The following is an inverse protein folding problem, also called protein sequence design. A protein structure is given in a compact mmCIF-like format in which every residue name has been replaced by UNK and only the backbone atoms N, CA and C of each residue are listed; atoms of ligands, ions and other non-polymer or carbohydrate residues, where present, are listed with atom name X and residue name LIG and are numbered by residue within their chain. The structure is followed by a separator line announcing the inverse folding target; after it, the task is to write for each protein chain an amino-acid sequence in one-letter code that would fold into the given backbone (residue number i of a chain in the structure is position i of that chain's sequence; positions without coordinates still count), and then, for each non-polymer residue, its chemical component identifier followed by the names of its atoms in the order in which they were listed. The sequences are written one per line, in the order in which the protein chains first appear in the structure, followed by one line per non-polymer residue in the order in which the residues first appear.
data_IF_296665944914
#
_entry.id   IF_296665944914
#
_cell.length_a   1.000
_cell.length_b   1.000
_cell.length_c   1.000
_cell.angle_alpha   90.00
_cell.angle_beta   90.00
_cell.angle_gamma   90.00
#
_symmetry.space_group_name_H-M   'P 1'
#
loop_
_entity.id
_entity.type
_entity.pdbx_description
1 polymer ?
#
# COMPACT_ATOMS: atom_id res chain seq x y z
N UNK A 1 -24.94 -0.34 -21.18
CA UNK A 1 -24.27 -1.32 -21.46
C UNK A 1 -24.93 -2.58 -20.04
N UNK A 2 -25.02 -3.92 -19.60
CA UNK A 2 -25.54 -4.28 -18.83
C UNK A 2 -23.89 -4.92 -18.33
N UNK A 3 -24.13 -4.87 -16.84
CA UNK A 3 -22.44 -5.60 -16.14
C UNK A 3 -23.64 -6.48 -15.35
N UNK A 4 -22.81 -8.05 -15.40
CA UNK A 4 -22.97 -9.19 -15.00
C UNK A 4 -22.27 -9.06 -13.92
N UNK A 5 -20.92 -8.91 -14.06
CA UNK A 5 -19.72 -9.37 -13.26
C UNK A 5 -18.13 -8.64 -13.49
N UNK A 6 -17.97 -8.32 -12.23
CA UNK A 6 -16.52 -7.54 -12.45
C UNK A 6 -15.46 -8.73 -11.95
N UNK A 7 -15.09 -9.09 -12.83
CA UNK A 7 -13.40 -9.84 -12.80
C UNK A 7 -12.11 -8.82 -12.27
N UNK A 8 -11.78 -9.41 -11.17
CA UNK A 8 -10.66 -8.58 -10.61
C UNK A 8 -9.48 -9.21 -10.79
N UNK A 9 -8.19 -8.79 -11.15
CA UNK A 9 -7.51 -9.66 -11.40
C UNK A 9 -5.97 -8.83 -10.65
N UNK A 10 -4.82 -9.58 -10.86
CA UNK A 10 -4.09 -9.16 -9.68
C UNK A 10 -3.88 -8.84 -8.13
N UNK A 11 -5.55 -8.69 -7.58
CA UNK A 11 -5.33 -8.71 -5.94
C UNK A 11 -4.65 -10.50 -5.09
N UNK A 12 -3.80 -9.95 -4.31
CA UNK A 12 -3.60 -10.97 -3.69
C UNK A 12 -4.01 -10.81 -1.69
N UNK A 13 -4.21 -9.36 -2.21
CA UNK A 13 -4.62 -8.59 -0.60
C UNK A 13 -5.95 -8.28 0.00
N UNK A 14 -7.00 -8.28 -0.53
CA UNK A 14 -7.92 -8.31 -0.05
C UNK A 14 -8.92 -9.89 -0.69
N UNK A 15 -9.66 -9.54 0.48
CA UNK A 15 -10.58 -11.17 0.39
C UNK A 15 -11.57 -11.02 -0.69
N UNK A 16 -12.34 -12.26 -1.02
CA UNK A 16 -13.07 -12.33 -1.75
C UNK A 16 -14.59 -11.27 -1.63
N UNK A 17 -14.68 -11.08 -0.43
CA UNK A 17 -16.00 -10.53 0.04
C UNK A 17 -16.05 -9.34 0.13
N UNK A 18 -14.50 -8.77 0.69
CA UNK A 18 -14.33 -7.14 0.33
C UNK A 18 -14.22 -6.63 -1.05
N UNK A 19 -13.92 -7.46 -2.26
CA UNK A 19 -14.26 -7.10 -3.15
C UNK A 19 -15.90 -6.94 -4.49
N UNK A 20 -16.42 -8.14 -3.81
CA UNK A 20 -17.92 -7.87 -4.15
C UNK A 20 -18.91 -7.05 -2.95
N UNK A 21 -18.34 -6.68 -2.21
CA UNK A 21 -18.99 -5.46 -1.36
C UNK A 21 -18.76 -4.45 -1.92
N UNK A 22 -17.67 -3.98 -2.60
CA UNK A 22 -16.86 -2.96 -3.07
C UNK A 22 -17.56 -2.42 -4.38
N UNK A 23 -17.76 -3.49 -5.57
CA UNK A 23 -18.11 -3.61 -7.03
C UNK A 23 -19.54 -3.55 -7.06
N UNK A 24 -20.65 -4.45 -5.84
CA UNK A 24 -21.90 -4.64 -6.03
C UNK A 24 -22.78 -3.97 -6.55
N UNK A 25 -22.54 -2.38 -5.92
CA UNK A 25 -23.74 -1.46 -6.50
C UNK A 25 -23.25 -0.91 -7.70
N UNK A 26 -22.54 -1.40 -8.28
CA UNK A 26 -21.87 -1.34 -10.04
C UNK A 26 -22.86 -2.50 -10.67
N UNK A 27 -23.44 -3.43 -10.36
CA UNK A 27 -23.68 -4.40 -10.90
C UNK A 27 -25.04 -4.16 -11.73
N UNK A 28 -25.62 -5.03 -12.72
CA UNK A 28 -26.95 -4.78 -13.11
C UNK A 28 -27.00 -4.14 -14.49
N UNK A 29 -28.09 -4.26 -14.85
CA UNK A 29 -28.61 -3.59 -16.45
C UNK A 29 -28.48 -1.95 -16.41
N UNK A 30 -28.06 -1.74 -17.90
CA UNK A 30 -28.41 -0.32 -18.40
C UNK A 30 -27.07 0.77 -17.70
N UNK A 31 -25.94 -0.15 -17.35
CA UNK A 31 -25.00 0.76 -16.52
C UNK A 31 -24.27 1.75 -17.79
N UNK A 32 -24.04 2.58 -17.72
CA UNK A 32 -22.82 3.65 -18.23
C UNK A 32 -21.42 3.44 -17.78
N UNK A 33 -20.65 4.22 -18.73
CA UNK A 33 -19.05 4.21 -18.19
C UNK A 33 -18.81 4.64 -16.76
N UNK A 34 -19.54 5.58 -16.61
CA UNK A 34 -19.02 6.32 -15.48
C UNK A 34 -19.73 5.43 -13.83
N UNK A 35 -20.17 4.32 -14.26
CA UNK A 35 -20.88 3.42 -13.17
C UNK A 35 -19.74 2.39 -13.25
N UNK A 36 -18.67 2.05 -14.30
CA UNK A 36 -17.71 1.23 -14.29
C UNK A 36 -17.04 1.97 -13.89
N UNK A 37 -16.69 3.09 -14.05
CA UNK A 37 -15.56 3.82 -13.35
C UNK A 37 -15.82 4.29 -11.66
N UNK A 38 -16.99 4.38 -11.62
CA UNK A 38 -17.43 4.24 -9.84
C UNK A 38 -17.55 2.73 -9.09
N UNK A 39 -16.78 1.52 -9.82
CA UNK A 39 -16.62 0.21 -9.20
C UNK A 39 -15.11 0.42 -9.10
N UNK A 40 -14.53 0.30 -10.34
CA UNK A 40 -12.98 1.38 -10.11
C UNK A 40 -12.64 1.82 -8.86
N UNK A 41 -12.99 2.87 -8.49
CA UNK A 41 -12.80 4.02 -7.74
C UNK A 41 -13.59 3.47 -6.51
N UNK A 42 -14.52 2.58 -6.28
CA UNK A 42 -14.89 2.42 -5.11
C UNK A 42 -13.72 0.78 -4.41
N UNK A 43 -13.72 0.27 -5.46
CA UNK A 43 -12.50 -0.87 -4.81
C UNK A 43 -11.28 -0.40 -4.44
N UNK A 44 -11.00 1.14 -5.47
CA UNK A 44 -9.25 1.45 -5.23
C UNK A 44 -9.50 2.02 -3.56
N UNK A 45 -10.47 2.42 -3.49
CA UNK A 45 -10.53 3.23 -1.71
C UNK A 45 -10.86 2.25 -0.71
N UNK A 46 -11.71 0.94 -1.04
CA UNK A 46 -11.16 -0.57 -0.33
C UNK A 46 -9.74 -0.43 0.09
N UNK A 47 -8.89 -0.53 -1.18
CA UNK A 47 -7.40 -0.87 -0.56
C UNK A 47 -6.71 0.29 0.21
N UNK A 48 -6.96 1.64 0.18
CA UNK A 48 -6.64 2.69 0.70
C UNK A 48 -7.33 2.71 2.34
N UNK A 49 -8.65 2.29 2.54
CA UNK A 49 -9.35 2.23 3.67
C UNK A 49 -8.50 1.04 4.24
N UNK A 50 -7.91 0.08 3.94
CA UNK A 50 -7.42 -1.04 4.94
C UNK A 50 -5.39 -1.06 4.76
N UNK A 51 -5.12 0.03 4.15
CA UNK A 51 -4.08 0.80 4.21
C UNK A 51 -3.01 0.01 3.06
N UNK A 52 -3.38 -0.11 1.85
CA UNK A 52 -2.97 -0.35 0.95
C UNK A 52 -2.45 0.61 -0.45
N UNK A 53 -1.82 1.95 0.51
CA UNK A 53 -1.14 2.25 -0.44
C UNK A 53 -1.23 2.51 -1.83
N UNK A 54 -0.16 1.61 -1.88
CA UNK A 54 0.76 0.67 -2.96
C UNK A 54 0.26 -0.11 -4.10
N UNK A 55 -1.08 0.23 -3.76
CA UNK A 55 -2.40 -0.59 -4.52
C UNK A 55 -2.93 0.27 -5.96
N UNK A 56 -2.68 -0.34 -6.89
CA UNK A 56 -3.55 0.67 -7.92
C UNK A 56 -4.18 -0.34 -8.82
N UNK A 57 -5.75 0.25 -8.67
CA UNK A 57 -6.87 -0.47 -9.65
C UNK A 57 -7.03 0.75 -10.92
N UNK A 58 -6.79 -0.49 -11.92
CA UNK A 58 -7.02 0.16 -12.98
C UNK A 58 -8.00 -0.30 -13.81
N UNK A 59 -9.07 0.50 -15.03
CA UNK A 59 -9.84 -0.38 -15.56
C UNK A 59 -9.27 -0.22 -17.27
N UNK A 60 -9.01 -1.68 -17.58
CA UNK A 60 -8.42 -1.15 -18.97
C UNK A 60 -9.12 -1.42 -20.10
N UNK A 61 -8.67 -0.54 -21.50
CA UNK A 61 -9.79 -0.71 -22.23
C UNK A 61 -9.66 -1.95 -22.58
N UNK A 62 -11.05 -1.96 -22.86
CA UNK A 62 -11.84 -3.39 -22.92
C UNK A 62 -13.22 -3.15 -24.08
N UNK A 63 -13.65 -4.54 -24.97
CA UNK A 63 -15.11 -4.54 -25.11
C UNK A 63 -15.79 -5.08 -23.65
N UNK A 64 -16.73 -5.11 -23.61
CA UNK A 64 -17.45 -5.63 -23.14
C UNK A 64 -18.31 -6.59 -23.18
N UNK A 65 -18.07 -7.98 -23.10
CA UNK A 65 -18.71 -8.56 -23.40
C UNK A 65 -19.40 -9.66 -22.84
N UNK A 66 -20.77 -10.13 -22.68
CA UNK A 66 -21.23 -11.20 -21.70
C UNK A 66 -21.73 -10.58 -20.80
N UNK A 67 -21.62 -9.26 -20.80
CA UNK A 67 -21.46 -8.16 -19.33
C UNK A 67 -20.27 -8.75 -18.39
N UNK A 68 -19.16 -9.09 -18.64
CA UNK A 68 -17.89 -9.15 -17.85
C UNK A 68 -17.25 -7.78 -18.12
N UNK A 69 -16.84 -7.18 -17.05
CA UNK A 69 -15.79 -5.99 -16.47
C UNK A 69 -15.05 -6.60 -15.98
N UNK A 70 -13.27 -6.20 -16.58
CA UNK A 70 -11.92 -6.84 -15.88
C UNK A 70 -11.81 -5.20 -15.49
N UNK A 71 -11.42 -5.43 -14.02
CA UNK A 71 -10.48 -4.67 -13.46
C UNK A 71 -8.82 -4.90 -12.90
N UNK A 72 -7.85 -4.14 -13.32
CA UNK A 72 -6.97 -4.89 -13.31
C UNK A 72 -5.93 -4.35 -11.79
N UNK A 73 -5.75 -5.02 -11.08
CA UNK A 73 -5.20 -4.62 -9.40
C UNK A 73 -3.54 -4.51 -9.93
N UNK A 74 -2.85 -3.43 -9.51
CA UNK A 74 -0.96 -3.62 -9.63
C UNK A 74 -1.18 -2.97 -7.93
N UNK A 75 -0.38 -4.39 -7.87
CA UNK A 75 0.16 -4.15 -6.17
C UNK A 75 1.56 -4.12 -6.07
N UNK A 76 2.16 -2.57 -5.82
CA UNK A 76 3.76 -2.52 -5.39
C UNK A 76 3.85 -3.06 -4.02
N UNK A 77 5.14 -4.09 -4.40
CA UNK A 77 5.88 -4.58 -3.30
C UNK A 77 6.64 -3.83 -2.66
N UNK A 78 7.28 -4.15 -1.73
CA UNK A 78 8.44 -3.72 -1.10
C UNK A 78 9.81 -4.64 -1.45
N UNK A 79 10.81 -3.70 -2.43
CA UNK A 79 11.88 -4.71 -2.80
C UNK A 79 12.76 -4.83 -2.25
N UNK A 80 13.48 -3.48 -1.56
CA UNK A 80 14.71 -3.78 -0.53
C UNK A 80 14.37 -2.75 0.64
N UNK A 81 14.39 -3.62 1.81
CA UNK A 81 14.44 -2.26 3.01
C UNK A 81 15.84 -2.08 3.30
N UNK A 82 16.54 -0.74 3.62
CA UNK A 82 17.33 -0.28 4.31
C UNK A 82 17.15 0.42 5.35
N UNK A 83 18.44 0.00 6.41
CA UNK A 83 18.30 1.58 7.56
C UNK A 83 19.95 1.69 7.29
N UNK A 84 19.69 3.08 7.46
CA UNK A 84 20.72 4.43 6.96
C UNK A 84 20.89 5.32 8.26
N UNK A 85 21.95 5.15 8.31
CA UNK A 85 22.44 6.44 9.34
C UNK A 85 22.45 6.29 10.62
N UNK A 86 21.94 4.79 11.21
CA UNK A 86 22.27 4.19 12.79
C UNK A 86 23.68 4.34 12.90
N UNK A 87 23.90 5.08 13.84
CA UNK A 87 25.35 4.60 14.70
C UNK A 87 25.50 4.00 15.81
N UNK A 88 24.16 4.15 16.18
CA UNK A 88 24.84 3.54 17.76
C UNK A 88 23.05 2.37 17.95
N UNK A 89 22.54 2.37 17.27
CA UNK A 89 21.38 1.27 16.95
C UNK A 89 21.68 0.40 16.16
N UNK A 90 21.35 -0.77 16.23
CA UNK A 90 21.35 -2.27 15.49
C UNK A 90 20.45 -1.90 13.92
N UNK A 91 21.01 -1.82 13.03
CA UNK A 91 20.41 -1.72 11.71
C UNK A 91 19.84 -3.09 11.80
N UNK A 92 19.55 -4.05 12.03
CA UNK A 92 18.86 -5.78 11.89
C UNK A 92 17.32 -5.03 12.86
N UNK A 93 18.17 -4.71 14.32
CA UNK A 93 16.77 -4.40 15.04
C UNK A 93 15.49 -3.18 14.74
N UNK A 94 16.33 -2.32 13.91
CA UNK A 94 15.55 -1.02 13.44
C UNK A 94 14.46 -1.77 12.56
N UNK A 95 15.16 -2.50 11.43
CA UNK A 95 14.24 -3.42 10.53
C UNK A 95 13.47 -4.24 11.34
N UNK A 96 13.86 -5.06 11.92
CA UNK A 96 12.58 -6.02 12.35
C UNK A 96 11.42 -5.70 13.56
N UNK A 97 12.13 -4.42 13.69
CA UNK A 97 10.43 -3.98 14.18
C UNK A 97 9.52 -2.70 13.49
N UNK A 98 9.79 -3.03 12.36
CA UNK A 98 9.03 -2.55 10.86
C UNK A 98 8.44 -3.38 10.43
N UNK A 99 8.35 -4.71 10.80
CA UNK A 99 7.73 -6.18 9.87
C UNK A 99 6.42 -5.79 8.69
N UNK A 100 6.10 -4.82 8.65
CA UNK A 100 5.00 -4.41 7.82
C UNK A 100 6.17 -3.68 6.62
N UNK A 101 7.19 -3.40 6.73
CA UNK A 101 8.03 -3.55 5.29
C UNK A 101 8.91 -4.60 5.09
N UNK A 102 8.16 -5.98 5.05
CA UNK A 102 8.51 -7.28 5.12
C UNK A 102 9.07 -6.90 3.29
N UNK A 103 10.16 -7.37 2.81
CA UNK A 103 10.64 -7.55 1.37
C UNK A 103 9.95 -8.74 1.05
N UNK A 104 9.08 -8.28 -0.55
CA UNK A 104 8.32 -8.99 -1.05
C UNK A 104 7.02 -8.97 -0.98
N UNK A 105 6.33 -8.21 0.08
CA UNK A 105 4.97 -8.35 1.10
C UNK A 105 4.33 -6.56 0.22
N UNK A 106 3.16 -6.40 -0.29
CA UNK A 106 2.42 -5.59 0.49
C UNK A 106 2.21 -4.59 0.90
N UNK A 107 3.00 -3.56 1.41
CA UNK A 107 3.09 -3.23 3.16
C UNK A 107 1.41 -2.61 3.29
N UNK A 108 0.91 -2.81 4.07
CA UNK A 108 0.01 -1.95 4.84
C UNK A 108 0.71 -0.73 5.68
N UNK A 109 0.08 0.29 4.56
CA UNK A 109 1.26 1.62 5.88
C UNK A 109 0.44 2.12 6.99
N UNK A 110 -0.56 1.78 7.27
CA UNK A 110 -1.56 2.11 8.41
C UNK A 110 -0.46 1.55 9.61
N UNK A 111 0.07 -0.02 9.36
CA UNK A 111 0.46 -0.57 10.46
C UNK A 111 2.24 0.11 9.94
N UNK A 112 2.86 0.39 9.08
CA UNK A 112 3.94 0.73 8.93
C UNK A 112 3.80 1.96 9.91
N UNK A 113 2.77 3.03 9.32
CA UNK A 113 3.02 4.33 10.28
C UNK A 113 3.03 3.95 11.79
N UNK A 114 1.92 3.11 12.35
CA UNK A 114 1.82 2.59 14.02
C UNK A 114 3.66 2.17 14.21
N UNK A 115 4.29 1.36 13.54
CA UNK A 115 5.49 0.41 13.80
C UNK A 115 6.64 1.68 13.88
N UNK A 116 6.61 2.94 13.12
CA UNK A 116 7.57 3.96 13.09
C UNK A 116 7.53 4.94 14.36
N UNK A 117 5.90 4.90 14.76
CA UNK A 117 5.62 5.60 15.83
C UNK A 117 6.42 4.92 16.86
N UNK A 118 6.01 3.77 16.59
CA UNK A 118 6.61 2.60 18.02
C UNK A 118 8.01 3.13 18.54
N UNK A 119 8.88 2.90 17.03
CA UNK A 119 10.27 2.98 17.29
C UNK A 119 10.89 4.31 17.92
N UNK A 120 9.84 5.75 17.24
CA UNK A 120 10.35 6.99 17.38
C UNK A 120 9.80 7.66 18.92
N UNK A 121 8.69 6.66 19.75
CA UNK A 121 8.58 6.98 20.88
C UNK A 121 9.61 7.36 21.99
N UNK A 122 11.00 6.67 21.94
CA UNK A 122 11.95 7.74 22.93
C UNK A 122 12.89 7.95 22.26
N UNK A 123 13.17 9.11 23.28
CA UNK A 123 14.10 10.73 22.92
C UNK A 123 15.48 10.13 22.41
N UNK A 124 16.10 9.26 21.75
CA UNK A 124 17.32 8.79 21.35
C UNK A 124 17.69 8.61 20.17
N UNK A 125 16.36 8.89 19.02
CA UNK A 125 16.81 8.19 17.77
C UNK A 125 15.17 8.74 16.93
N UNK A 126 15.27 9.30 16.00
CA UNK A 126 14.53 9.32 15.23
C UNK A 126 14.34 8.56 13.89
N UNK A 127 13.51 7.76 13.19
CA UNK A 127 13.02 6.79 11.91
C UNK A 127 12.10 7.23 11.16
N UNK A 128 12.58 7.83 9.57
CA UNK A 128 11.60 8.10 8.90
C UNK A 128 11.77 7.43 7.87
N UNK A 129 10.52 6.93 7.23
CA UNK A 129 10.94 6.02 5.25
C UNK A 129 10.99 7.23 4.65
N UNK A 130 12.05 7.07 3.67
CA UNK A 130 12.12 6.92 2.42
C UNK A 130 11.51 5.92 1.46
N UNK A 131 10.75 6.51 0.31
CA UNK A 131 10.26 5.53 -0.40
C UNK A 131 10.62 5.96 -1.81
N UNK A 132 11.28 5.18 -2.50
CA UNK A 132 12.31 5.02 -3.82
C UNK A 132 11.42 4.05 -4.80
N UNK A 133 11.85 4.19 -5.95
CA UNK A 133 11.41 2.60 -7.08
C UNK A 133 12.59 2.15 -6.54
N UNK A 134 12.06 1.09 -6.74
CA UNK A 134 12.49 -0.02 -6.15
C UNK A 134 13.68 -0.90 -7.29
N UNK A 135 14.41 -2.20 -7.49
CA UNK A 135 15.12 -2.14 -8.55
C UNK A 135 14.78 -3.25 -9.20
N UNK A 136 13.80 -3.87 -8.56
CA UNK A 136 12.60 -4.59 -9.47
C UNK A 136 11.47 -3.99 -9.96
N UNK A 137 11.20 -4.52 -11.35
CA UNK A 137 9.86 -3.82 -11.79
C UNK A 137 8.74 -4.22 -10.75
N UNK A 138 7.56 -3.18 -10.96
CA UNK A 138 6.70 -3.65 -9.51
C UNK A 138 6.90 -3.35 -7.79
N UNK A 139 8.02 -2.76 -7.62
CA UNK A 139 8.59 -2.75 -6.54
C UNK A 139 8.70 -1.55 -6.14
N UNK A 140 8.68 -1.03 -4.88
CA UNK A 140 9.36 0.05 -4.18
C UNK A 140 10.50 -0.38 -3.37
N UNK A 141 11.60 0.59 -3.15
CA UNK A 141 12.44 0.11 -2.10
C UNK A 141 12.24 0.96 -1.21
N UNK A 142 12.51 1.19 0.40
CA UNK A 142 12.53 1.70 1.86
C UNK A 142 14.10 1.80 2.39
N UNK A 143 14.44 3.15 2.52
CA UNK A 143 15.13 3.97 3.09
C UNK A 143 14.49 4.33 5.18
N UNK A 144 15.18 3.60 5.85
CA UNK A 144 14.73 3.77 7.02
C UNK A 144 15.57 4.79 7.55
N UNK A 145 15.59 6.08 7.35
CA UNK A 145 16.78 6.94 7.82
C UNK A 145 16.52 7.48 9.37
N UNK A 146 17.91 6.83 9.77
CA UNK A 146 17.55 7.41 11.04
C UNK A 146 18.75 8.29 11.65
N UNK A 147 18.34 9.03 12.33
CA UNK A 147 18.84 10.68 12.82
C UNK A 147 18.72 10.27 14.70
N UNK A 148 19.94 10.14 14.54
CA UNK A 148 20.52 9.78 16.12
C UNK A 148 20.55 11.31 16.80
N UNK A 149 19.64 11.40 17.69
CA UNK A 149 19.56 12.51 18.54
C UNK A 149 20.65 12.28 19.95
N UNK A 150 21.74 13.03 19.69
CA UNK A 150 22.78 13.10 21.08
C UNK A 150 21.68 13.34 22.37
N UNK A 151 22.21 12.33 23.33
CA UNK A 151 21.32 13.20 24.25
C UNK A 151 21.66 13.37 25.38
N UNK A 152 21.53 14.59 25.14
CA UNK A 152 22.80 15.60 25.67
C UNK A 152 22.34 17.32 25.24
N UNK A 153 21.49 17.45 23.90
CA UNK A 153 21.30 19.18 24.08
C UNK A 153 20.10 19.57 24.25
N UNK A 154 19.25 20.03 25.48
CA UNK A 154 18.24 20.96 25.80
C UNK A 154 18.06 21.45 24.90
N UNK A 155 16.78 21.58 24.52
CA UNK A 155 16.06 22.27 23.22
C UNK A 155 16.07 24.05 23.99
N UNK A 156 16.68 25.22 23.20
CA UNK A 156 16.66 26.43 23.64
C UNK A 156 15.06 26.54 23.27
N UNK A 157 14.74 27.41 24.22
CA UNK A 157 13.98 27.92 24.75
C UNK A 157 13.42 29.19 23.54
#
# INVERSE_FOLDING_TARGET
MDVNEYFVRGNTVLDARAIEEAVYPFLGPQKALADIEGARDALQKVYQERGYQSVFVELPEQKVEDGIVYLQVSETKVGRVRVVGAKHYSPVEIRDQVPALKEGEVPDFATVQSQLAGLNRGAGRQVMPLVREGQRPGTMDVDLQVEDQNPGTPASA
#
